data_IF_861472259966
#
_entry.id   IF_861472259966
#
_cell.length_a   1.000
_cell.length_b   1.000
_cell.length_c   1.000
_cell.angle_alpha   90.00
_cell.angle_beta   90.00
_cell.angle_gamma   90.00
#
_symmetry.space_group_name_H-M   'P 1'
#
loop_
_entity.id
_entity.type
_entity.pdbx_description
1 polymer ?
#
# COMPACT_ATOMS: atom_id res chain seq x y z
N UNK A 1 -29.42 5.67 22.56
CA UNK A 1 -28.20 5.55 22.58
C UNK A 1 -27.29 6.01 21.15
N UNK A 2 -27.77 5.01 19.92
CA UNK A 2 -27.30 5.36 18.64
C UNK A 2 -27.13 7.02 17.81
N UNK A 3 -28.16 7.60 18.30
CA UNK A 3 -28.12 8.70 18.59
C UNK A 3 -26.84 9.66 18.70
N UNK A 4 -26.22 9.56 19.51
CA UNK A 4 -25.06 10.23 20.64
C UNK A 4 -24.26 9.90 19.66
N UNK A 5 -23.47 8.57 19.75
CA UNK A 5 -22.57 7.77 18.84
C UNK A 5 -21.88 8.52 17.84
N UNK A 6 -23.22 8.35 16.97
CA UNK A 6 -23.44 8.81 15.27
C UNK A 6 -23.18 10.21 15.36
N UNK A 7 -23.77 11.35 16.76
CA UNK A 7 -23.56 12.68 16.73
C UNK A 7 -21.60 12.97 16.73
N UNK A 8 -21.40 12.33 17.74
CA UNK A 8 -19.59 11.91 18.12
C UNK A 8 -19.18 11.67 16.79
N UNK A 9 -19.16 10.78 16.31
CA UNK A 9 -18.50 10.12 14.83
C UNK A 9 -18.51 11.15 13.76
N UNK A 10 -19.98 11.62 13.57
CA UNK A 10 -20.25 12.75 12.34
C UNK A 10 -20.00 13.94 12.75
N UNK A 11 -19.71 14.34 13.56
CA UNK A 11 -18.60 15.24 14.15
C UNK A 11 -17.09 15.81 13.82
N UNK A 12 -16.45 14.16 14.51
CA UNK A 12 -15.38 13.89 14.39
C UNK A 12 -14.64 13.48 12.81
N UNK A 13 -15.24 12.47 12.02
CA UNK A 13 -14.76 11.63 11.22
C UNK A 13 -15.69 11.96 9.78
N UNK A 14 -14.49 12.39 8.57
CA UNK A 14 -15.25 12.50 7.44
C UNK A 14 -16.14 11.00 6.60
N UNK A 15 -17.49 11.08 6.32
CA UNK A 15 -18.37 10.16 6.11
C UNK A 15 -18.75 10.45 4.12
N UNK A 16 -18.32 9.21 3.86
CA UNK A 16 -18.99 8.73 2.39
C UNK A 16 -19.97 8.14 2.69
N UNK A 17 -21.39 8.04 2.05
CA UNK A 17 -22.28 8.10 2.38
C UNK A 17 -22.66 7.25 0.35
N UNK A 18 -23.17 6.25 0.81
CA UNK A 18 -23.31 5.05 -0.72
C UNK A 18 -24.93 4.31 0.05
N UNK A 19 -25.70 4.28 -1.35
CA UNK A 19 -27.01 3.74 -1.64
C UNK A 19 -28.05 5.09 -1.00
N UNK A 20 -28.06 6.40 -1.15
CA UNK A 20 -28.83 6.80 -0.43
C UNK A 20 -29.42 7.44 -2.30
N UNK A 21 -30.66 7.62 -2.48
CA UNK A 21 -31.62 8.31 -3.27
C UNK A 21 -32.11 10.18 -2.44
N UNK A 22 -32.24 10.60 -3.16
CA UNK A 22 -33.23 11.70 -2.80
C UNK A 22 -34.15 11.99 -2.41
N UNK A 23 -35.12 10.46 -2.85
CA UNK A 23 -36.01 9.88 -2.19
C UNK A 23 -36.42 9.54 -0.52
N UNK A 24 -34.92 8.98 -0.14
CA UNK A 24 -35.01 9.00 1.20
C UNK A 24 -35.41 9.97 2.17
N UNK A 25 -36.60 9.24 3.25
CA UNK A 25 -37.31 10.20 4.07
C UNK A 25 -36.12 10.75 5.72
N UNK A 26 -35.11 9.02 5.43
CA UNK A 26 -33.94 9.28 7.04
C UNK A 26 -33.13 10.33 6.05
N UNK A 27 -32.64 10.55 5.21
CA UNK A 27 -31.58 11.87 4.88
C UNK A 27 -32.05 13.08 4.91
N UNK A 28 -33.57 12.92 4.96
CA UNK A 28 -33.73 14.57 5.14
C UNK A 28 -33.89 14.72 7.28
N UNK A 29 -34.09 13.58 7.81
CA UNK A 29 -33.89 13.53 8.98
C UNK A 29 -32.39 13.59 9.51
N UNK A 30 -31.72 12.84 8.89
CA UNK A 30 -30.06 13.31 8.93
C UNK A 30 -29.58 14.34 8.76
N UNK A 31 -29.81 15.36 7.88
CA UNK A 31 -29.69 16.41 7.78
C UNK A 31 -30.24 17.46 8.68
N UNK A 32 -31.50 17.24 9.04
CA UNK A 32 -32.09 18.33 10.05
C UNK A 32 -31.33 18.15 11.32
N UNK A 33 -30.62 16.69 11.45
CA UNK A 33 -29.76 16.57 12.96
C UNK A 33 -28.54 17.05 12.75
N UNK A 34 -27.74 16.98 11.32
CA UNK A 34 -26.60 17.46 10.82
C UNK A 34 -26.94 18.82 11.32
N UNK A 35 -27.77 20.03 11.26
CA UNK A 35 -27.97 21.62 10.80
C UNK A 35 -28.40 21.79 12.49
N UNK A 36 -28.67 21.56 13.78
CA UNK A 36 -28.91 21.46 14.96
C UNK A 36 -27.65 21.19 15.70
N UNK A 37 -26.70 20.25 15.19
CA UNK A 37 -25.49 20.50 15.73
C UNK A 37 -24.40 21.11 15.53
N UNK A 38 -23.91 21.28 14.07
CA UNK A 38 -22.61 21.97 13.64
C UNK A 38 -23.07 23.37 13.34
N UNK A 39 -22.74 24.48 14.08
CA UNK A 39 -22.83 25.98 14.08
C UNK A 39 -21.85 26.09 12.45
N UNK A 40 -21.17 27.28 12.50
CA UNK A 40 -20.07 27.39 11.38
C UNK A 40 -19.08 27.13 10.69
N UNK A 41 -18.60 25.67 11.94
CA UNK A 41 -17.37 24.95 11.27
C UNK A 41 -18.40 23.32 10.59
N UNK A 42 -18.67 24.14 9.57
CA UNK A 42 -19.05 22.81 8.45
C UNK A 42 -18.28 21.59 7.67
N UNK A 43 -17.46 20.50 8.01
CA UNK A 43 -16.58 19.65 7.24
C UNK A 43 -17.49 19.27 6.14
N UNK A 44 -16.58 18.99 5.23
CA UNK A 44 -17.13 18.14 3.92
C UNK A 44 -16.90 16.89 4.09
N UNK A 45 -18.35 16.17 4.20
CA UNK A 45 -18.68 14.65 3.90
C UNK A 45 -19.15 14.60 2.39
N UNK A 46 -19.48 13.26 1.64
CA UNK A 46 -18.96 12.83 0.49
C UNK A 46 -20.35 12.00 0.10
N UNK A 47 -21.25 11.92 -1.03
CA UNK A 47 -22.07 11.30 -1.44
C UNK A 47 -22.25 10.64 -2.57
N UNK A 48 -22.75 9.68 -3.27
CA UNK A 48 -22.50 9.14 -4.53
C UNK A 48 -23.94 9.25 -5.31
N UNK A 49 -24.31 9.98 -6.30
CA UNK A 49 -25.26 9.91 -6.66
C UNK A 49 -25.29 9.81 -8.67
N UNK A 50 -26.07 9.00 -8.78
CA UNK A 50 -26.31 8.65 -10.60
C UNK A 50 -26.90 10.23 -11.33
N UNK A 51 -26.06 10.23 -12.09
CA UNK A 51 -26.92 11.32 -12.67
C UNK A 51 -28.27 11.10 -13.40
N UNK A 52 -29.30 11.72 -13.52
CA UNK A 52 -30.62 11.17 -14.10
C UNK A 52 -30.12 11.84 -15.66
N UNK A 53 -31.10 10.59 -16.60
CA UNK A 53 -31.01 10.93 -17.92
C UNK A 53 -31.58 11.95 -18.56
N UNK A 54 -33.12 12.25 -17.84
CA UNK A 54 -33.85 13.10 -18.24
C UNK A 54 -33.49 14.70 -17.79
N UNK A 55 -33.26 15.48 -18.86
CA UNK A 55 -32.87 16.87 -18.53
C UNK A 55 -33.52 17.32 -17.36
N UNK A 56 -35.13 17.42 -17.42
CA UNK A 56 -35.58 18.46 -16.32
C UNK A 56 -36.01 17.49 -14.80
N UNK A 57 -35.87 16.34 -14.28
CA UNK A 57 -35.09 15.90 -13.33
C UNK A 57 -33.70 16.06 -13.34
N UNK A 58 -32.74 15.95 -13.66
CA UNK A 58 -31.22 16.17 -14.02
C UNK A 58 -31.00 17.55 -13.01
N UNK A 59 -32.00 19.01 -14.11
CA UNK A 59 -31.94 20.30 -12.80
C UNK A 59 -32.29 20.14 -11.71
N UNK A 60 -33.37 19.29 -11.20
CA UNK A 60 -33.93 19.47 -10.64
C UNK A 60 -33.35 18.52 -9.17
N UNK A 61 -32.55 17.48 -9.76
CA UNK A 61 -31.24 16.70 -9.31
C UNK A 61 -30.25 17.81 -8.49
N UNK A 62 -29.93 18.44 -9.78
CA UNK A 62 -28.65 19.12 -9.26
C UNK A 62 -29.26 20.56 -8.54
N UNK A 63 -30.08 20.86 -8.56
CA UNK A 63 -30.85 22.38 -7.42
C UNK A 63 -30.44 21.38 -6.21
N UNK A 64 -30.69 20.61 -5.98
CA UNK A 64 -31.28 19.51 -4.65
C UNK A 64 -29.67 19.21 -4.45
N UNK A 65 -28.99 18.80 -4.96
CA UNK A 65 -27.34 18.78 -4.62
C UNK A 65 -26.99 19.60 -4.18
N UNK A 66 -27.10 21.17 -4.54
CA UNK A 66 -26.32 22.02 -4.78
C UNK A 66 -27.11 22.92 -3.27
N UNK A 67 -28.31 22.15 -2.42
CA UNK A 67 -29.11 23.00 -1.18
C UNK A 67 -28.23 21.86 0.03
N UNK A 68 -27.58 20.55 -1.00
CA UNK A 68 -26.84 19.52 0.48
C UNK A 68 -25.26 20.28 0.74
N UNK A 69 -24.99 21.01 -0.38
CA UNK A 69 -23.40 21.24 0.01
C UNK A 69 -23.48 22.39 1.08
N UNK A 70 -24.63 23.47 1.54
CA UNK A 70 -25.10 23.95 2.61
C UNK A 70 -24.76 23.66 3.64
N UNK A 71 -24.89 22.24 3.25
CA UNK A 71 -24.68 21.44 5.03
C UNK A 71 -23.14 20.29 5.09
N UNK A 72 -22.46 20.77 4.29
CA UNK A 72 -21.01 20.09 3.83
C UNK A 72 -21.43 18.90 3.16
N UNK A 73 -23.03 18.29 2.45
CA UNK A 73 -22.46 17.16 2.06
C UNK A 73 -22.39 17.41 0.54
N UNK A 74 -21.78 16.90 0.15
CA UNK A 74 -20.95 17.08 -1.45
C UNK A 74 -21.41 16.19 -2.41
N UNK A 75 -21.65 16.27 -3.20
CA UNK A 75 -22.24 15.05 -4.69
C UNK A 75 -20.83 14.81 -5.42
N UNK A 76 -20.81 13.37 -5.30
CA UNK A 76 -20.35 12.95 -5.92
C UNK A 76 -20.69 11.76 -7.24
N UNK A 77 -20.61 12.51 -8.45
CA UNK A 77 -21.56 12.44 -9.54
C UNK A 77 -21.33 11.17 -10.22
N UNK A 78 -21.84 10.11 -10.76
CA UNK A 78 -21.14 8.74 -11.24
C UNK A 78 -22.86 9.05 -12.58
N UNK A 79 -21.79 8.07 -13.87
CA UNK A 79 -22.93 7.76 -14.91
C UNK A 79 -23.31 6.66 -14.55
N UNK A 80 -22.63 5.40 -14.32
CA UNK A 80 -23.53 4.33 -14.04
C UNK A 80 -22.91 3.08 -12.35
N UNK A 81 -23.76 2.91 -11.71
CA UNK A 81 -23.29 2.27 -10.04
C UNK A 81 -22.18 1.31 -10.38
N UNK A 82 -21.49 0.87 -11.10
CA UNK A 82 -19.87 0.24 -10.64
C UNK A 82 -19.40 0.64 -10.78
N UNK A 83 -19.27 1.84 -11.10
CA UNK A 83 -18.51 2.91 -10.74
C UNK A 83 -17.65 3.41 -9.31
N UNK A 84 -19.14 3.24 -8.68
CA UNK A 84 -18.74 3.21 -7.55
C UNK A 84 -17.73 2.40 -6.50
N UNK A 85 -17.79 0.64 -7.41
CA UNK A 85 -16.81 -0.13 -7.18
C UNK A 85 -15.14 0.59 -7.43
N UNK A 86 -15.34 1.01 -8.70
CA UNK A 86 -13.82 1.33 -9.30
C UNK A 86 -13.32 2.40 -8.30
N UNK A 87 -14.28 3.66 -8.03
CA UNK A 87 -13.64 4.65 -7.29
C UNK A 87 -13.33 3.74 -5.76
N UNK A 88 -14.23 2.96 -5.50
CA UNK A 88 -13.69 2.70 -4.01
C UNK A 88 -11.98 1.27 -3.90
N UNK A 89 -12.18 0.78 -5.38
CA UNK A 89 -10.84 0.28 -5.11
C UNK A 89 -9.62 0.96 -5.82
N UNK A 90 -10.19 1.98 -6.25
CA UNK A 90 -8.90 2.87 -6.33
C UNK A 90 -8.78 3.77 -4.51
N UNK A 91 -9.66 4.14 -4.17
CA UNK A 91 -9.07 4.52 -2.72
C UNK A 91 -8.62 3.58 -1.87
N UNK A 92 -9.60 2.06 -2.05
CA UNK A 92 -8.56 1.04 -1.39
C UNK A 92 -7.07 0.83 -1.93
N UNK A 93 -6.88 0.56 -3.18
CA UNK A 93 -4.84 0.67 -3.48
C UNK A 93 -4.50 1.54 -3.26
N UNK A 94 -5.13 3.47 -3.66
CA UNK A 94 -4.44 4.74 -3.04
C UNK A 94 -3.56 4.20 -1.00
N UNK A 95 -4.58 3.68 -0.34
CA UNK A 95 -4.74 3.83 0.99
C UNK A 95 -3.28 2.54 1.27
N UNK A 96 -3.74 0.99 0.71
CA UNK A 96 -2.62 0.48 0.68
C UNK A 96 -1.33 0.93 0.30
N UNK A 97 -1.27 1.51 -0.51
CA UNK A 97 0.11 2.08 -0.87
C UNK A 97 1.21 3.01 0.14
N UNK A 98 0.22 3.28 0.93
CA UNK A 98 0.63 3.86 2.61
C UNK A 98 1.53 3.09 3.15
N UNK A 99 1.19 1.43 2.93
CA UNK A 99 1.74 0.25 3.31
C UNK A 99 2.97 -0.71 2.47
N UNK A 100 4.21 -0.49 2.54
CA UNK A 100 5.45 -1.06 1.54
C UNK A 100 5.80 -2.38 2.36
N UNK A 101 5.28 -3.87 2.01
CA UNK A 101 6.21 -4.98 1.81
C UNK A 101 7.70 -4.64 1.46
N UNK A 102 8.60 -5.33 2.45
CA UNK A 102 9.86 -5.46 1.82
C UNK A 102 10.09 -7.14 1.95
N UNK A 103 10.33 -7.36 0.55
CA UNK A 103 10.60 -9.30 0.94
C UNK A 103 12.03 -9.63 0.30
N UNK A 104 12.69 -10.37 1.01
CA UNK A 104 13.63 -10.74 0.77
C UNK A 104 14.74 -11.34 1.55
N UNK A 105 15.03 -12.21 0.90
CA UNK A 105 16.38 -13.09 1.69
C UNK A 105 17.64 -13.37 1.58
N UNK A 106 18.80 -13.38 2.16
CA UNK A 106 20.20 -13.62 1.95
C UNK A 106 21.17 -14.03 3.18
N UNK A 107 21.62 -15.22 2.65
CA UNK A 107 22.90 -15.69 3.04
C UNK A 107 24.15 -15.33 2.71
N UNK A 108 24.15 -14.92 1.55
CA UNK A 108 25.34 -14.38 0.69
C UNK A 108 24.88 -13.05 0.29
N UNK A 109 25.37 -11.82 0.48
CA UNK A 109 25.23 -10.89 -0.81
C UNK A 109 25.76 -10.23 -1.94
N UNK A 110 26.74 -11.14 -2.40
CA UNK A 110 27.33 -11.64 -3.73
C UNK A 110 27.97 -10.23 -4.03
N UNK A 111 28.73 -9.55 -5.06
CA UNK A 111 29.60 -8.57 -4.96
C UNK A 111 28.77 -7.23 -4.57
N UNK A 112 27.66 -6.62 -3.97
CA UNK A 112 27.24 -6.38 -3.47
C UNK A 112 27.94 -5.59 -1.27
N UNK A 113 28.10 -7.19 -1.23
CA UNK A 113 28.89 -7.34 0.20
C UNK A 113 27.96 -7.24 1.82
N UNK A 114 28.41 -7.65 2.27
CA UNK A 114 27.50 -7.59 3.69
C UNK A 114 27.17 -5.76 4.41
N UNK A 115 28.51 -4.95 4.38
CA UNK A 115 28.08 -3.88 5.01
C UNK A 115 27.49 -3.19 4.37
N UNK A 116 27.56 -3.26 2.95
CA UNK A 116 26.90 -1.79 1.89
C UNK A 116 25.17 -2.46 1.54
N UNK A 117 25.09 -4.31 1.83
CA UNK A 117 23.72 -4.35 1.93
C UNK A 117 23.01 -3.96 3.21
N UNK A 118 23.78 -4.25 4.65
CA UNK A 118 23.11 -4.53 6.01
C UNK A 118 22.74 -2.30 5.82
N UNK A 119 23.48 -1.51 5.40
CA UNK A 119 23.66 -0.14 5.58
C UNK A 119 22.21 0.21 4.45
N UNK A 120 22.33 -0.07 3.20
CA UNK A 120 21.34 -0.20 1.39
C UNK A 120 19.70 -0.66 3.00
N UNK A 121 19.68 -1.66 3.35
CA UNK A 121 18.37 -1.92 4.02
C UNK A 121 17.84 -0.98 5.19
N UNK A 122 18.93 -1.26 6.42
CA UNK A 122 18.54 0.34 6.88
C UNK A 122 18.15 1.78 6.66
N UNK A 123 18.97 2.09 5.69
CA UNK A 123 18.79 3.42 5.39
C UNK A 123 17.26 3.77 4.65
N UNK A 124 17.48 2.42 3.97
CA UNK A 124 15.52 2.96 2.81
C UNK A 124 14.92 2.40 3.68
N UNK A 125 14.89 1.44 4.78
CA UNK A 125 13.36 1.54 5.87
C UNK A 125 13.45 2.47 6.54
N UNK A 126 14.44 3.10 7.03
CA UNK A 126 14.63 4.65 7.65
C UNK A 126 13.83 5.39 6.87
N UNK A 127 14.36 5.72 5.83
CA UNK A 127 13.81 6.72 4.63
C UNK A 127 12.47 6.54 4.14
N UNK A 128 11.69 5.01 3.88
CA UNK A 128 10.72 4.93 3.64
C UNK A 128 9.82 5.28 5.28
N UNK A 129 9.96 4.69 6.03
CA UNK A 129 9.18 5.23 7.43
C UNK A 129 9.19 6.58 7.60
N UNK A 130 10.47 7.60 7.33
CA UNK A 130 10.32 9.30 7.96
C UNK A 130 9.57 9.83 6.39
N UNK A 131 9.07 8.76 5.66
CA UNK A 131 8.30 9.54 4.56
C UNK A 131 6.65 8.98 4.75
N UNK A 132 6.03 8.48 6.26
CA UNK A 132 5.13 7.99 6.48
C UNK A 132 5.09 7.39 5.88
N UNK A 133 5.70 6.19 5.23
CA UNK A 133 5.26 4.92 4.50
C UNK A 133 5.23 3.74 6.05
N UNK A 134 4.51 3.12 6.09
CA UNK A 134 4.01 2.02 7.11
C UNK A 134 5.01 0.82 6.55
N UNK A 135 6.03 0.05 6.83
CA UNK A 135 7.03 -0.84 6.59
C UNK A 135 6.51 -2.50 6.86
N UNK A 136 6.05 -3.40 5.82
CA UNK A 136 5.35 -4.90 6.34
C UNK A 136 7.13 -5.42 6.06
N UNK A 137 6.91 -6.47 7.02
CA UNK A 137 8.12 -7.53 6.77
C UNK A 137 7.89 -9.03 7.40
N UNK A 138 7.88 -9.80 6.53
CA UNK A 138 8.23 -11.20 7.27
C UNK A 138 9.31 -11.46 7.64
N UNK A 139 10.15 -10.96 8.01
CA UNK A 139 11.16 -11.08 9.11
C UNK A 139 12.53 -12.00 7.81
N UNK A 140 12.02 -11.66 7.03
CA UNK A 140 13.14 -12.60 6.09
C UNK A 140 14.85 -12.65 6.79
N UNK A 141 15.37 -14.19 6.59
CA UNK A 141 16.76 -14.07 6.52
C UNK A 141 18.00 -13.14 6.46
N UNK A 142 18.70 -12.48 6.74
CA UNK A 142 19.47 -11.83 6.43
C UNK A 142 19.19 -10.01 5.97
N UNK A 143 17.59 -10.32 6.04
CA UNK A 143 17.23 -8.77 5.46
C UNK A 143 16.55 -8.16 6.62
N UNK A 144 15.36 -9.11 7.22
CA UNK A 144 14.45 -8.62 8.64
C UNK A 144 15.18 -7.39 9.64
N UNK A 145 16.15 -8.12 10.58
CA UNK A 145 17.26 -7.23 11.18
C UNK A 145 17.45 -5.81 11.25
N UNK A 146 18.03 -5.95 9.65
CA UNK A 146 18.50 -4.76 9.11
C UNK A 146 17.36 -3.09 9.14
N UNK A 147 16.17 -3.63 7.95
CA UNK A 147 14.94 -3.10 7.91
C UNK A 147 14.56 -3.30 9.48
N UNK A 148 14.57 -4.04 10.40
CA UNK A 148 13.50 -3.55 11.77
C UNK A 148 14.59 -2.10 12.29
N UNK A 149 15.54 -2.54 12.29
CA UNK A 149 16.70 -1.62 13.13
C UNK A 149 16.73 0.07 12.21
N UNK A 150 16.60 0.35 11.18
CA UNK A 150 15.98 1.48 10.12
C UNK A 150 14.97 2.14 10.63
N UNK A 151 13.95 0.88 10.50
CA UNK A 151 12.20 1.67 10.78
C UNK A 151 12.52 2.37 12.86
N UNK A 152 13.32 1.19 13.63
CA UNK A 152 13.33 2.03 14.72
C UNK A 152 14.00 2.98 15.25
N UNK A 153 15.26 3.45 14.08
CA UNK A 153 15.58 4.57 14.07
C UNK A 153 15.55 5.59 13.90
N UNK A 154 14.08 5.65 12.77
CA UNK A 154 13.34 6.70 12.35
C UNK A 154 12.64 7.05 13.82
N UNK A 155 11.68 5.82 14.69
CA UNK A 155 11.05 6.31 15.83
C UNK A 155 11.67 6.51 16.84
N UNK A 156 13.13 6.54 17.05
CA UNK A 156 13.67 7.38 17.98
C UNK A 156 13.86 9.09 17.44
N UNK A 157 14.13 8.71 16.36
CA UNK A 157 14.39 10.32 15.88
C UNK A 157 13.32 11.12 15.56
N UNK A 158 11.69 10.64 15.68
CA UNK A 158 10.48 11.55 15.18
C UNK A 158 9.96 11.29 16.83
N UNK A 159 10.93 10.56 18.18
CA UNK A 159 10.34 10.43 19.41
C UNK A 159 8.86 9.90 19.49
N UNK A 160 8.30 8.70 18.42
CA UNK A 160 7.24 8.37 18.32
C UNK A 160 7.43 6.80 18.94
N UNK A 161 6.69 6.69 19.75
CA UNK A 161 6.78 5.19 20.43
C UNK A 161 5.80 4.31 19.89
N UNK A 162 4.59 4.91 19.24
CA UNK A 162 4.26 3.53 18.89
C UNK A 162 4.28 2.92 16.87
N UNK A 163 5.14 1.74 17.40
CA UNK A 163 5.20 1.11 16.74
C UNK A 163 4.58 0.57 15.55
N UNK A 164 3.11 0.67 15.89
CA UNK A 164 1.99 0.11 15.05
C UNK A 164 1.86 1.21 13.71
N UNK A 165 1.97 2.36 14.08
CA UNK A 165 2.37 3.59 13.30
C UNK A 165 3.16 3.33 11.60
N UNK A 166 4.81 2.48 12.29
CA UNK A 166 5.74 2.30 11.28
C UNK A 166 5.94 1.04 11.09
N UNK A 167 5.19 -0.33 11.92
CA UNK A 167 5.91 -1.32 10.95
C UNK A 167 4.76 -2.63 11.62
N UNK A 168 4.82 -3.11 10.57
CA UNK A 168 4.05 -4.67 10.93
C UNK A 168 4.66 -5.52 10.58
N UNK A 169 4.98 -6.33 11.45
CA UNK A 169 5.82 -7.83 11.60
C UNK A 169 4.74 -9.06 11.10
N UNK A 170 5.36 -10.14 10.30
CA UNK A 170 4.43 -11.16 9.92
C UNK A 170 5.51 -12.08 10.17
N UNK A 171 6.10 -12.72 11.05
CA UNK A 171 7.25 -13.71 11.19
C UNK A 171 6.44 -14.83 10.76
N UNK A 172 7.00 -15.48 10.38
CA UNK A 172 6.63 -17.26 9.49
C UNK A 172 6.47 -17.82 10.28
N UNK A 173 5.31 -18.80 10.51
CA UNK A 173 4.99 -20.01 11.49
C UNK A 173 6.81 -20.87 11.48
N UNK A 174 7.40 -21.26 12.90
CA UNK A 174 8.49 -22.77 12.70
C UNK A 174 8.03 -23.51 13.06
N UNK A 175 6.49 -24.16 13.51
CA UNK A 175 6.26 -25.05 14.03
C UNK A 175 5.18 -25.83 12.84
N UNK A 176 4.71 -27.12 12.51
CA UNK A 176 3.26 -27.71 11.74
C UNK A 176 2.46 -27.67 12.78
N UNK A 177 0.76 -26.92 12.71
CA UNK A 177 0.47 -26.98 13.77
C UNK A 177 -0.99 -27.51 12.32
N UNK A 178 -2.71 -27.80 13.40
CA UNK A 178 -3.22 -28.41 13.09
C UNK A 178 -3.38 -29.26 11.91
N UNK A 179 -2.41 -29.89 11.78
CA UNK A 179 -2.30 -31.56 10.62
C UNK A 179 -2.09 -30.43 9.74
N UNK A 180 -1.43 -29.24 9.23
CA UNK A 180 -1.08 -29.02 8.03
C UNK A 180 0.54 -29.09 8.12
N UNK A 181 1.36 -29.18 7.04
CA UNK A 181 2.92 -28.95 7.18
C UNK A 181 2.87 -27.42 6.75
N UNK A 182 4.39 -27.48 7.17
CA UNK A 182 5.24 -25.71 7.06
C UNK A 182 5.14 -24.95 5.70
N UNK A 183 4.81 -25.75 4.68
CA UNK A 183 4.96 -24.97 3.33
C UNK A 183 3.51 -24.79 3.20
N UNK A 184 2.07 -25.30 3.30
CA UNK A 184 0.94 -25.02 3.61
C UNK A 184 0.63 -23.82 3.91
N UNK A 185 1.11 -23.94 5.37
CA UNK A 185 0.87 -22.73 6.13
C UNK A 185 1.49 -21.49 5.67
N UNK A 186 3.07 -21.60 5.39
CA UNK A 186 3.74 -20.52 4.70
C UNK A 186 2.95 -19.42 3.34
N UNK A 187 2.55 -20.56 2.37
CA UNK A 187 1.25 -20.61 1.41
C UNK A 187 0.29 -18.85 1.82
N UNK A 188 -0.91 -19.88 3.22
CA UNK A 188 -1.49 -19.48 3.69
C UNK A 188 -1.54 -18.39 4.41
N UNK A 189 -0.34 -18.32 4.89
CA UNK A 189 0.23 -17.18 5.72
C UNK A 189 0.41 -15.88 5.03
N UNK A 190 1.34 -16.23 3.59
CA UNK A 190 1.51 -15.33 2.64
C UNK A 190 0.52 -14.50 1.98
N UNK A 191 -0.59 -15.20 1.49
CA UNK A 191 -1.83 -14.97 0.87
C UNK A 191 -2.77 -14.07 2.16
N UNK A 192 -2.30 -14.03 3.74
CA UNK A 192 -2.95 -13.42 4.13
C UNK A 192 -2.31 -12.04 4.61
N UNK A 193 -1.25 -11.80 4.67
CA UNK A 193 -0.26 -10.73 5.27
C UNK A 193 -0.06 -9.75 3.96
N UNK A 194 0.03 -9.84 2.86
CA UNK A 194 0.72 -9.30 1.63
C UNK A 194 -0.28 -8.28 1.16
N UNK A 195 -1.62 -8.94 1.47
CA UNK A 195 -2.21 -7.84 1.20
C UNK A 195 -3.02 -6.38 1.69
N UNK A 196 -2.42 -6.77 2.68
CA UNK A 196 -1.96 -5.64 3.43
C UNK A 196 -1.42 -3.86 3.51
N UNK A 197 -0.26 -4.73 1.92
CA UNK A 197 0.66 -3.95 1.82
C UNK A 197 0.34 -3.29 -0.09
N UNK A 198 0.36 -2.06 -0.40
CA UNK A 198 0.00 -1.44 -1.61
C UNK A 198 1.06 -1.37 -2.79
N UNK A 199 2.43 -2.38 -2.17
CA UNK A 199 3.75 -1.78 -3.11
C UNK A 199 4.60 -2.85 -2.10
N UNK A 200 5.18 -3.59 -2.76
CA UNK A 200 6.15 -4.81 -2.49
C UNK A 200 7.91 -4.41 -3.11
N UNK A 201 8.95 -4.32 -2.64
CA UNK A 201 9.77 -4.25 -2.71
C UNK A 201 10.66 -5.02 -2.72
N UNK A 202 11.39 -5.34 -3.19
CA UNK A 202 11.96 -6.98 -3.57
C UNK A 202 13.91 -6.32 -3.68
N UNK A 203 14.10 -7.27 -2.46
CA UNK A 203 16.04 -7.72 -2.25
C UNK A 203 16.61 -8.94 -2.30
N UNK A 204 17.65 -8.94 -2.80
CA UNK A 204 18.76 -10.14 -2.31
C UNK A 204 17.39 -11.47 -3.07
N UNK A 205 17.66 -12.55 -2.69
CA UNK A 205 16.78 -13.55 -2.32
C UNK A 205 17.44 -14.91 -3.00
N UNK A 206 18.53 -15.08 -1.72
CA UNK A 206 18.88 -16.51 -1.65
C UNK A 206 18.81 -17.38 -0.20
N UNK A 207 19.37 -18.37 0.04
CA UNK A 207 19.04 -19.18 1.10
C UNK A 207 20.27 -20.16 0.55
N UNK A 208 20.50 -20.45 2.73
CA UNK A 208 21.80 -21.86 2.47
C UNK A 208 20.44 -23.65 1.95
N UNK A 209 20.83 -24.19 1.68
CA UNK A 209 20.36 -25.46 1.25
C UNK A 209 21.00 -26.01 3.04
N UNK A 210 20.25 -26.50 3.94
CA UNK A 210 20.61 -27.03 4.86
C UNK A 210 21.30 -28.38 4.89
N UNK A 211 20.64 -28.86 3.77
CA UNK A 211 21.22 -30.29 3.75
C UNK A 211 22.83 -30.20 3.15
N UNK A 212 22.87 -29.56 1.85
CA UNK A 212 24.16 -29.68 0.81
C UNK A 212 24.91 -28.48 1.24
N UNK A 213 24.68 -27.29 2.17
CA UNK A 213 25.20 -26.27 1.90
C UNK A 213 25.44 -25.30 1.31
N UNK A 214 25.16 -25.21 -0.12
CA UNK A 214 25.27 -24.87 -1.17
C UNK A 214 24.17 -23.61 -1.30
N UNK A 215 24.35 -22.05 -1.73
CA UNK A 215 23.24 -21.25 -1.94
C UNK A 215 22.11 -21.83 -2.83
N UNK A 216 21.16 -21.41 -3.11
CA UNK A 216 20.11 -21.25 -3.49
C UNK A 216 19.13 -20.31 -3.35
N UNK A 217 18.50 -19.98 -4.35
CA UNK A 217 17.12 -18.90 -4.56
C UNK A 217 16.44 -19.27 -3.50
N UNK A 218 15.99 -18.38 -3.01
CA UNK A 218 14.82 -18.17 -2.12
C UNK A 218 13.71 -18.36 -2.51
N UNK A 219 12.97 -19.18 -2.63
CA UNK A 219 11.38 -19.48 -3.62
C UNK A 219 10.64 -18.72 -3.08
N UNK A 220 10.75 -18.66 -1.20
CA UNK A 220 10.11 -17.53 -0.85
C UNK A 220 9.59 -16.30 -1.47
N UNK A 221 10.95 -15.53 -1.93
CA UNK A 221 10.74 -14.36 -2.46
C UNK A 221 10.01 -14.31 -3.44
N UNK A 222 10.18 -15.38 -4.51
CA UNK A 222 9.29 -15.44 -5.63
C UNK A 222 8.03 -15.83 -5.40
N UNK A 223 7.18 -16.47 -4.46
CA UNK A 223 6.19 -16.64 -4.27
C UNK A 223 5.21 -15.37 -3.44
N UNK A 224 6.46 -14.84 -2.85
CA UNK A 224 5.89 -13.03 -2.75
C UNK A 224 5.20 -12.28 -3.40
N UNK A 225 6.43 -12.22 -4.48
CA UNK A 225 6.38 -11.66 -6.11
C UNK A 225 4.96 -12.47 -6.65
N UNK A 226 4.83 -13.44 -7.15
CA UNK A 226 3.37 -13.76 -7.18
C UNK A 226 2.25 -13.53 -6.71
N UNK A 227 2.48 -13.59 -5.34
CA UNK A 227 1.29 -12.95 -4.62
C UNK A 227 1.05 -11.54 -4.80
N UNK A 228 2.20 -10.96 -4.45
CA UNK A 228 2.02 -9.30 -4.52
C UNK A 228 1.44 -8.97 -6.11
N UNK A 229 1.52 -9.63 -6.94
CA UNK A 229 1.52 -9.22 -8.13
C UNK A 229 -0.48 -9.72 -8.80
N UNK A 230 -0.73 -10.89 -8.08
CA UNK A 230 -2.16 -11.63 -8.22
C UNK A 230 -2.74 -10.39 -7.40
N UNK A 231 -2.62 -9.83 -6.31
CA UNK A 231 -3.17 -8.33 -5.26
C UNK A 231 -2.74 -7.19 -5.98
N UNK A 232 -2.47 -7.04 -7.28
CA UNK A 232 -1.87 -5.53 -7.96
C UNK A 232 -1.45 -4.91 -6.81
N UNK A 233 -0.26 -5.24 -6.18
CA UNK A 233 0.61 -4.10 -5.62
C UNK A 233 1.81 -3.82 -6.68
N UNK A 234 2.18 -2.52 -6.16
CA UNK A 234 3.33 -2.31 -7.10
C UNK A 234 4.61 -2.80 -6.74
N UNK A 235 5.09 -2.94 -7.86
CA UNK A 235 6.14 -4.07 -7.79
C UNK A 235 8.28 -3.89 -8.19
N UNK A 236 8.66 -3.40 -7.15
CA UNK A 236 10.20 -3.04 -7.26
C UNK A 236 10.81 -3.51 -6.71
N UNK A 237 11.73 -4.37 -7.78
CA UNK A 237 12.58 -5.34 -7.46
C UNK A 237 13.97 -4.00 -7.70
N UNK A 238 14.71 -4.66 -6.44
CA UNK A 238 15.84 -3.84 -6.38
C UNK A 238 16.96 -4.30 -7.26
N UNK A 239 17.07 -4.74 -8.56
CA UNK A 239 17.97 -5.79 -9.20
C UNK A 239 19.43 -5.32 -9.16
N UNK A 240 19.98 -4.50 -8.58
CA UNK A 240 21.45 -4.52 -8.08
C UNK A 240 21.72 -4.94 -7.52
N UNK A 241 20.83 -5.69 -6.24
CA UNK A 241 20.95 -6.49 -5.15
C UNK A 241 21.31 -8.02 -5.66
N UNK A 242 20.98 -8.45 -6.56
CA UNK A 242 21.31 -9.56 -7.27
C UNK A 242 20.32 -10.60 -6.55
N UNK A 243 20.77 -11.79 -7.10
CA UNK A 243 20.10 -13.42 -6.89
C UNK A 243 18.67 -13.23 -7.25
N UNK A 244 17.69 -13.85 -6.96
CA UNK A 244 16.01 -14.07 -7.15
C UNK A 244 15.41 -12.07 -7.90
N UNK A 245 15.75 -11.22 -6.95
CA UNK A 245 15.57 -9.46 -6.94
C UNK A 245 16.19 -9.60 -9.06
N UNK A 246 17.27 -9.81 -8.76
CA UNK A 246 17.77 -9.41 -10.12
C UNK A 246 16.53 -10.06 -11.60
N UNK A 247 16.53 -11.25 -11.00
CA UNK A 247 15.49 -12.45 -12.21
C UNK A 247 14.62 -11.41 -12.43
N UNK A 248 13.45 -11.02 -11.14
CA UNK A 248 12.10 -10.56 -11.21
C UNK A 248 12.62 -9.17 -11.55
N UNK A 249 13.88 -8.26 -11.61
CA UNK A 249 14.16 -6.56 -12.27
C UNK A 249 13.78 -7.11 -13.83
N UNK A 250 14.92 -8.44 -14.11
CA UNK A 250 14.91 -8.87 -15.64
C UNK A 250 13.64 -8.76 -16.62
N UNK A 251 12.64 -9.52 -15.51
CA UNK A 251 11.07 -9.88 -15.95
C UNK A 251 10.54 -8.62 -16.23
N UNK A 252 10.42 -8.06 -14.93
CA UNK A 252 9.99 -5.96 -15.12
C UNK A 252 10.26 -5.66 -16.38
N UNK A 253 11.59 -5.41 -16.23
CA UNK A 253 11.88 -4.65 -17.60
C UNK A 253 12.10 -5.11 -18.83
N UNK A 254 11.69 -6.11 -19.27
CA UNK A 254 11.43 -7.31 -20.68
C UNK A 254 10.32 -6.93 -20.71
N UNK A 255 9.11 -6.71 -19.82
CA UNK A 255 7.50 -6.74 -20.03
C UNK A 255 6.81 -5.50 -19.28
N UNK A 256 7.60 -4.15 -19.30
CA UNK A 256 7.84 -2.98 -18.71
C UNK A 256 6.02 -2.37 -18.68
N UNK A 257 5.29 -2.87 -20.16
CA UNK A 257 4.21 -1.98 -20.14
C UNK A 257 3.31 -2.82 -19.78
N UNK A 258 3.69 -4.54 -19.54
CA UNK A 258 2.47 -4.78 -18.69
C UNK A 258 2.10 -4.62 -16.92
N UNK A 259 3.04 -4.97 -16.29
CA UNK A 259 3.49 -4.20 -14.99
C UNK A 259 3.16 -2.71 -14.90
N UNK A 260 3.15 -1.97 -15.43
CA UNK A 260 3.27 -0.46 -15.13
C UNK A 260 2.92 0.08 -16.58
N UNK A 261 1.48 -0.03 -16.54
CA UNK A 261 0.74 0.50 -17.86
C UNK A 261 0.33 2.20 -17.52
N UNK A 262 0.66 2.74 -18.63
CA UNK A 262 0.95 4.14 -18.65
C UNK A 262 2.00 5.15 -17.61
N UNK A 263 2.70 4.22 -17.13
CA UNK A 263 4.18 4.79 -16.50
C UNK A 263 4.93 4.42 -17.31
N UNK A 264 5.30 4.31 -18.58
CA UNK A 264 6.53 3.88 -19.20
C UNK A 264 7.85 4.94 -18.75
N UNK A 265 7.48 6.20 -18.67
CA UNK A 265 8.44 7.36 -18.52
C UNK A 265 9.21 6.87 -17.07
N UNK A 266 8.64 6.18 -16.46
CA UNK A 266 9.52 5.19 -14.81
C UNK A 266 10.44 4.26 -15.48
N UNK A 267 10.50 3.92 -16.80
CA UNK A 267 11.60 2.98 -17.03
C UNK A 267 12.90 3.11 -16.56
N UNK A 268 13.63 4.26 -17.07
CA UNK A 268 14.81 4.69 -16.78
C UNK A 268 14.82 4.41 -15.52
N UNK A 269 14.15 4.61 -14.27
CA UNK A 269 14.38 4.60 -13.24
C UNK A 269 14.15 3.37 -12.62
N UNK A 270 13.61 2.70 -12.96
CA UNK A 270 13.56 1.24 -12.64
C UNK A 270 15.04 0.67 -13.41
N UNK A 271 15.94 1.39 -14.74
CA UNK A 271 16.88 0.42 -15.23
C UNK A 271 17.74 0.74 -14.28
N UNK A 272 17.35 1.90 -13.53
CA UNK A 272 19.07 2.37 -12.42
C UNK A 272 18.76 1.24 -11.46
N UNK A 273 17.30 1.01 -10.96
CA UNK A 273 17.60 -0.25 -9.99
C UNK A 273 18.35 -1.06 -10.49
N UNK A 274 18.81 -1.37 -11.48
CA UNK A 274 19.42 -2.36 -11.73
C UNK A 274 21.01 -2.72 -11.92
N UNK A 275 21.76 -1.00 -11.72
CA UNK A 275 22.96 -0.76 -12.10
C UNK A 275 23.21 -0.99 -10.56
N UNK A 276 24.62 -2.20 -10.99
CA UNK A 276 25.42 -2.30 -9.20
C UNK A 276 26.13 -1.27 -9.16
N UNK A 277 26.59 -0.39 -9.84
CA UNK A 277 27.81 0.35 -9.88
C UNK A 277 27.38 1.81 -8.94
N UNK A 278 25.96 2.21 -9.27
CA UNK A 278 25.28 3.27 -8.14
C UNK A 278 25.44 2.72 -6.47
N UNK A 279 25.91 3.81 -5.73
CA UNK A 279 25.42 3.97 -4.22
C UNK A 279 24.24 4.02 -4.12
N UNK A 280 24.21 3.08 -2.68
CA UNK A 280 22.69 2.91 -1.77
C UNK A 280 22.05 4.26 -1.53
N UNK A 281 22.75 5.92 -1.24
CA UNK A 281 22.01 7.06 -1.87
C UNK A 281 21.10 7.10 -3.10
N UNK A 282 21.93 6.46 -3.85
CA UNK A 282 21.36 6.35 -5.41
C UNK A 282 19.76 5.82 -5.40
N UNK A 283 20.35 4.23 -5.12
CA UNK A 283 18.95 3.38 -5.32
C UNK A 283 17.89 4.27 -3.77
N UNK A 284 17.71 4.44 -2.92
CA UNK A 284 16.93 4.44 -1.79
C UNK A 284 16.16 5.82 -2.19
N UNK A 285 16.92 6.78 -3.25
CA UNK A 285 16.46 7.93 -3.90
C UNK A 285 15.81 8.16 -5.03
N UNK A 286 16.11 6.96 -5.75
CA UNK A 286 15.38 6.48 -6.98
C UNK A 286 13.96 5.89 -7.08
N UNK A 287 14.06 4.85 -5.61
CA UNK A 287 12.66 3.84 -4.84
C UNK A 287 11.81 5.12 -4.39
N UNK A 288 12.12 6.21 -3.68
CA UNK A 288 11.20 7.04 -3.40
C UNK A 288 10.38 7.88 -4.50
N UNK A 289 11.55 8.13 -5.39
CA UNK A 289 11.00 8.95 -7.10
C UNK A 289 9.97 7.98 -7.34
N UNK A 290 10.57 7.10 -7.68
CA UNK A 290 9.32 5.82 -8.18
C UNK A 290 8.11 6.01 -7.35
N UNK A 291 7.71 5.93 -5.99
CA UNK A 291 7.24 5.39 -5.23
C UNK A 291 6.08 6.69 -5.08
N UNK A 292 6.47 7.96 -5.03
CA UNK A 292 6.45 8.99 -4.90
C UNK A 292 5.67 9.50 -6.05
N UNK A 293 6.04 9.32 -7.36
CA UNK A 293 5.22 9.38 -8.84
C UNK A 293 4.02 8.10 -8.73
N UNK A 294 4.15 7.40 -8.58
CA UNK A 294 3.51 6.08 -8.76
C UNK A 294 1.93 6.19 -7.54
N UNK A 295 2.48 7.57 -6.54
CA UNK A 295 1.18 8.27 -5.12
C UNK A 295 1.46 9.16 -5.82
N UNK A 296 1.34 9.94 -6.47
CA UNK A 296 1.09 11.23 -6.88
C UNK A 296 -0.35 11.55 -8.04
N UNK A 297 -1.27 12.28 -7.41
CA UNK A 297 -2.20 12.46 -7.50
C UNK A 297 -1.87 13.51 -8.63
N UNK A 298 -2.32 12.63 -10.02
CA UNK A 298 -3.28 12.43 -11.15
C UNK A 298 -4.67 13.16 -11.17
#
# INVERSE_FOLDING_TARGET
MFSNAFKSDYVSRTFLFIGFSFTDPNLDYLISRIRTTLGQNIKPDYYFIKKETDTRLQRRQELRANSLKKYGLNPLWINEYPEITTILKEVESRFLRTTILISGSAENYGSFGEKRAVELLHDLSKSLSNNSYKILTGFGWGVGSAVINGVLDNMESERNQNMDNYLIMRPFPQFETHGKNLKELWVEYRKRFIPLAGIAIFVFGNRKNKTTGVLEEATGVIDEFNIAFENGLLLIPIGATGFVSKCLWDQIIASFKDFFPNHEYLLDDFKLLGDTTIDNSVIIKTVLKIINTLNSRQ
#
